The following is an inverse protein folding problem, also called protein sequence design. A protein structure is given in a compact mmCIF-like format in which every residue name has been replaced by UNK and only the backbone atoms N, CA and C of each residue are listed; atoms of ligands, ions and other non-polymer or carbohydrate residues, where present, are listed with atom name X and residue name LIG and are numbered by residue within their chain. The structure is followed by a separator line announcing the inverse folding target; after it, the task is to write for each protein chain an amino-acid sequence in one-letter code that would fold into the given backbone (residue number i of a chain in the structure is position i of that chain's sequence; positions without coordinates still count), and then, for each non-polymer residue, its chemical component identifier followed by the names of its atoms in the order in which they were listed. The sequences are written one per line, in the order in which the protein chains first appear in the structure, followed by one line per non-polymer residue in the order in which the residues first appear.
data_IF_170630579302
#
_entry.id   IF_170630579302
#
_cell.length_a   1.000
_cell.length_b   1.000
_cell.length_c   1.000
_cell.angle_alpha   90.00
_cell.angle_beta   90.00
_cell.angle_gamma   90.00
#
_symmetry.space_group_name_H-M   'P 1'
#
loop_
_entity.id
_entity.type
_entity.pdbx_description
1 polymer ?
#
# COMPACT_ATOMS: atom_id res chain seq x y z
N UNK A 1 10.25 37.28 -12.37
CA UNK A 1 10.42 37.48 -13.39
C UNK A 1 10.76 35.93 -14.19
N UNK A 2 10.34 34.94 -14.20
CA UNK A 2 10.66 33.23 -15.43
C UNK A 2 9.73 33.43 -15.88
N UNK A 3 9.60 33.58 -17.46
CA UNK A 3 8.45 33.41 -18.15
C UNK A 3 8.23 31.96 -19.01
N UNK A 4 7.17 31.55 -18.56
CA UNK A 4 6.88 29.38 -19.10
C UNK A 4 6.90 29.92 -20.33
N UNK A 5 8.33 29.05 -21.10
CA UNK A 5 8.06 28.87 -22.35
C UNK A 5 6.42 27.46 -22.63
N UNK A 6 5.32 28.11 -23.10
CA UNK A 6 4.10 26.79 -23.44
C UNK A 6 5.11 26.63 -24.41
N UNK A 7 5.36 25.02 -24.19
CA UNK A 7 5.27 24.30 -25.43
C UNK A 7 3.87 23.58 -25.82
N UNK A 8 3.22 24.25 -26.35
CA UNK A 8 2.02 23.80 -27.20
C UNK A 8 2.10 22.94 -28.54
N UNK A 9 2.63 22.14 -28.20
CA UNK A 9 2.72 21.03 -29.77
C UNK A 9 1.35 20.91 -29.78
N UNK A 10 0.66 21.36 -30.55
CA UNK A 10 -0.53 20.99 -30.98
C UNK A 10 -0.28 20.51 -32.59
N UNK A 11 0.05 18.91 -32.43
CA UNK A 11 -0.13 18.25 -34.03
C UNK A 11 -1.41 18.52 -34.20
N UNK A 12 -1.79 18.94 -34.99
CA UNK A 12 -3.01 19.45 -36.08
C UNK A 12 -3.52 18.03 -36.40
N UNK A 13 -4.74 17.84 -36.40
CA UNK A 13 -5.70 16.57 -36.67
C UNK A 13 -5.12 16.91 -38.13
N UNK A 14 -4.29 16.72 -39.23
CA UNK A 14 -4.15 16.55 -40.54
C UNK A 14 -4.80 15.44 -40.67
N UNK A 15 -6.21 15.00 -40.94
CA UNK A 15 -6.64 14.43 -41.90
C UNK A 15 -6.89 15.18 -43.52
N UNK A 16 -5.55 14.60 -44.32
CA UNK A 16 -5.43 15.33 -45.41
C UNK A 16 -5.53 13.92 -46.54
N UNK A 17 -6.84 14.26 -47.51
CA UNK A 17 -6.94 13.17 -48.36
C UNK A 17 -6.28 12.23 -49.33
N UNK A 18 -5.43 11.65 -49.07
CA UNK A 18 -4.61 11.36 -50.02
C UNK A 18 -3.36 10.41 -49.71
N UNK A 19 -3.01 9.99 -48.36
CA UNK A 19 -1.82 9.36 -47.66
C UNK A 19 -1.76 7.69 -48.11
N UNK A 20 -0.89 6.97 -48.71
CA UNK A 20 -0.68 6.34 -48.77
C UNK A 20 -0.13 5.23 -47.57
N UNK A 21 -0.86 4.62 -47.81
CA UNK A 21 -1.00 3.28 -45.90
C UNK A 21 0.91 3.70 -45.55
N UNK A 22 1.51 3.40 -46.30
CA UNK A 22 3.66 3.96 -45.78
C UNK A 22 3.44 4.91 -44.91
N UNK A 23 2.67 5.91 -45.42
CA UNK A 23 2.54 7.06 -45.01
C UNK A 23 2.17 7.47 -43.55
N UNK A 24 0.83 6.67 -43.57
CA UNK A 24 -0.07 6.26 -42.10
C UNK A 24 1.05 5.71 -41.14
N UNK A 25 1.50 4.76 -41.01
CA UNK A 25 2.69 3.89 -40.55
C UNK A 25 3.61 4.73 -40.16
N UNK A 26 4.23 5.72 -41.13
CA UNK A 26 5.19 6.30 -40.41
C UNK A 26 5.03 7.17 -39.44
N UNK A 27 4.19 8.23 -39.50
CA UNK A 27 3.47 8.77 -38.68
C UNK A 27 2.69 8.66 -37.05
N UNK A 28 2.72 7.32 -37.34
CA UNK A 28 1.77 6.32 -36.17
C UNK A 28 3.34 6.00 -35.14
N UNK A 29 4.78 5.62 -36.27
CA UNK A 29 5.88 5.31 -35.29
C UNK A 29 6.51 6.04 -35.11
N UNK A 30 6.70 7.58 -35.52
CA UNK A 30 7.08 9.24 -35.29
C UNK A 30 6.03 9.14 -34.03
N UNK A 31 4.83 9.71 -34.10
CA UNK A 31 4.20 9.85 -32.87
C UNK A 31 4.66 8.67 -31.75
N UNK A 32 4.68 7.23 -31.92
CA UNK A 32 5.18 6.47 -30.63
C UNK A 32 6.14 6.65 -30.31
N UNK A 33 7.40 7.08 -31.39
CA UNK A 33 8.47 7.30 -30.65
C UNK A 33 8.79 8.49 -30.17
N UNK A 34 8.43 9.37 -30.32
CA UNK A 34 7.97 10.79 -29.54
C UNK A 34 7.38 10.98 -28.32
N UNK A 35 6.29 9.69 -28.18
CA UNK A 35 5.81 9.76 -26.67
C UNK A 35 6.83 8.84 -26.00
N UNK A 36 7.43 8.16 -26.52
CA UNK A 36 8.34 7.68 -25.61
C UNK A 36 9.47 8.78 -25.14
N UNK A 37 9.96 9.56 -25.60
CA UNK A 37 10.79 10.99 -25.59
C UNK A 37 10.26 11.69 -24.87
N UNK A 38 9.13 12.20 -24.43
CA UNK A 38 8.47 12.59 -23.51
C UNK A 38 7.48 12.16 -22.27
N UNK A 39 7.99 10.92 -22.18
CA UNK A 39 7.50 10.65 -21.00
C UNK A 39 8.70 10.91 -19.94
N UNK A 40 7.78 11.33 -18.68
CA UNK A 40 8.89 12.23 -17.72
C UNK A 40 9.18 10.62 -16.82
N UNK A 41 10.83 10.29 -17.29
CA UNK A 41 11.02 9.39 -16.81
C UNK A 41 10.68 8.81 -14.77
N UNK A 42 10.30 9.79 -14.21
CA UNK A 42 9.81 9.66 -12.88
C UNK A 42 8.44 10.23 -12.81
N UNK A 43 7.31 9.35 -11.75
CA UNK A 43 6.67 9.91 -11.36
C UNK A 43 6.39 11.92 -10.91
N UNK A 44 5.63 12.60 -11.20
CA UNK A 44 5.07 13.93 -10.75
C UNK A 44 5.00 14.01 -8.87
N UNK A 45 4.32 13.03 -8.53
CA UNK A 45 4.07 12.85 -6.99
C UNK A 45 4.41 11.62 -7.31
N UNK A 46 4.67 11.57 -5.41
CA UNK A 46 5.20 9.86 -5.36
C UNK A 46 4.56 10.11 -3.35
N UNK A 47 3.57 8.96 -2.97
CA UNK A 47 3.01 8.59 -2.06
C UNK A 47 3.56 8.24 -0.70
N UNK A 48 4.33 8.49 -0.04
CA UNK A 48 4.83 8.08 1.44
C UNK A 48 3.62 7.05 1.99
N UNK A 49 3.79 6.38 2.32
CA UNK A 49 2.90 5.27 3.78
C UNK A 49 4.21 4.87 4.73
N UNK A 50 4.04 6.05 5.55
CA UNK A 50 5.06 5.84 6.79
C UNK A 50 4.25 4.00 7.78
N UNK A 51 5.48 3.95 7.63
CA UNK A 51 5.21 2.39 8.40
C UNK A 51 5.64 2.03 9.80
N UNK A 52 7.03 3.54 10.57
CA UNK A 52 7.24 2.90 11.98
C UNK A 52 6.56 2.34 13.02
N UNK A 53 5.25 3.65 13.53
CA UNK A 53 4.59 3.09 14.57
C UNK A 53 4.19 1.76 14.31
N UNK A 54 3.17 0.71 13.39
CA UNK A 54 3.32 -0.63 13.20
C UNK A 54 4.22 -1.37 12.93
N UNK A 55 5.01 -1.26 11.88
CA UNK A 55 5.66 -2.47 11.46
C UNK A 55 7.58 -1.96 12.03
N UNK A 56 7.68 -0.54 11.98
CA UNK A 56 8.84 -0.64 12.46
C UNK A 56 8.78 -1.28 14.25
N UNK A 57 7.86 -0.52 15.11
CA UNK A 57 8.00 -0.91 16.57
C UNK A 57 7.29 -2.45 16.38
N UNK A 58 6.85 -2.79 15.92
CA UNK A 58 6.72 -4.35 15.70
C UNK A 58 7.73 -5.62 15.84
N UNK A 59 8.60 -4.77 14.97
CA UNK A 59 10.35 -5.59 15.32
C UNK A 59 10.89 -4.83 16.09
N UNK A 60 11.34 -4.08 16.52
CA UNK A 60 11.99 -3.71 18.17
C UNK A 60 12.01 -4.68 18.91
N UNK A 61 13.19 -4.94 19.62
CA UNK A 61 13.02 -5.90 20.98
C UNK A 61 12.78 -5.09 22.15
N UNK A 62 12.46 -3.77 22.11
CA UNK A 62 11.78 -3.16 23.33
C UNK A 62 10.75 -2.86 23.20
N UNK A 63 9.90 -2.73 24.00
CA UNK A 63 8.18 -2.24 24.58
C UNK A 63 8.69 -0.96 24.54
N UNK A 64 7.30 -0.31 23.64
CA UNK A 64 7.48 1.04 23.66
C UNK A 64 6.16 1.59 24.21
N UNK A 65 6.00 2.35 25.31
CA UNK A 65 4.60 2.74 25.90
C UNK A 65 4.10 3.38 24.84
N UNK A 66 2.65 2.98 25.45
CA UNK A 66 1.45 3.67 24.49
C UNK A 66 1.39 4.77 24.24
N UNK A 67 1.52 5.88 25.19
CA UNK A 67 1.68 7.60 25.00
C UNK A 67 3.01 8.00 24.21
N UNK A 68 4.11 7.50 23.71
CA UNK A 68 5.14 7.50 23.36
C UNK A 68 4.84 7.76 21.78
N UNK A 69 3.80 6.19 21.85
CA UNK A 69 3.42 5.46 20.02
C UNK A 69 2.48 6.63 19.78
N UNK A 70 1.52 7.37 20.57
CA UNK A 70 0.86 7.77 20.19
C UNK A 70 0.96 9.91 19.58
N UNK A 71 2.25 9.43 20.86
CA UNK A 71 2.96 11.09 20.47
C UNK A 71 4.11 10.83 19.05
N UNK A 72 4.26 9.39 18.36
CA UNK A 72 5.11 9.82 17.58
C UNK A 72 4.91 9.44 16.28
N UNK A 73 2.76 8.97 16.22
CA UNK A 73 2.19 9.41 15.04
C UNK A 73 1.62 10.67 14.85
N UNK A 74 1.54 11.38 15.88
CA UNK A 74 1.09 12.85 16.00
C UNK A 74 1.92 13.57 15.48
N UNK A 75 3.41 13.50 15.93
CA UNK A 75 4.57 14.25 15.37
C UNK A 75 4.44 13.65 13.55
N UNK A 76 4.07 12.33 13.24
CA UNK A 76 4.22 12.26 11.99
C UNK A 76 3.11 12.83 11.13
N UNK A 77 2.15 12.78 11.91
CA UNK A 77 0.44 13.42 11.35
C UNK A 77 1.13 14.97 10.87
N UNK A 78 2.02 15.64 11.43
CA UNK A 78 2.59 17.18 11.12
C UNK A 78 3.54 17.49 10.00
N UNK A 79 4.28 16.13 9.33
CA UNK A 79 5.28 16.29 8.78
C UNK A 79 4.41 16.83 7.40
N UNK A 80 3.70 16.59 6.93
CA UNK A 80 2.92 16.39 5.72
C UNK A 80 2.36 15.42 4.71
N UNK A 81 3.06 14.07 5.54
CA UNK A 81 2.58 12.70 5.32
C UNK A 81 1.44 12.53 4.87
N UNK A 82 0.71 11.71 4.22
CA UNK A 82 -0.85 11.41 4.02
C UNK A 82 -1.37 10.14 4.56
N UNK A 83 -0.28 9.77 4.95
CA UNK A 83 -0.88 8.13 5.33
C UNK A 83 0.05 7.54 5.93
N UNK A 84 0.03 7.26 7.44
CA UNK A 84 0.44 6.80 8.59
C UNK A 84 0.25 5.37 9.48
N UNK A 85 0.51 4.19 9.01
CA UNK A 85 0.00 3.32 9.78
C UNK A 85 0.11 3.12 11.11
N UNK A 86 -0.78 3.55 11.64
CA UNK A 86 -0.30 3.41 13.54
C UNK A 86 -0.56 2.59 14.44
N UNK A 87 -0.89 1.48 13.69
CA UNK A 87 -1.13 0.19 14.90
C UNK A 87 -1.26 -1.26 13.97
N UNK A 88 -1.97 -2.24 14.76
CA UNK A 88 -2.00 -3.63 14.42
C UNK A 88 -2.99 -4.14 15.05
N UNK A 89 -4.16 -4.59 14.36
CA UNK A 89 -5.18 -5.26 15.70
C UNK A 89 -5.44 -6.87 15.18
N UNK A 90 -3.98 -7.22 15.92
CA UNK A 90 -3.54 -8.47 15.86
C UNK A 90 -3.73 -9.27 16.87
N UNK A 91 -3.49 -10.22 17.55
CA UNK A 91 -3.13 -11.04 18.93
C UNK A 91 -2.32 -10.56 19.96
N UNK A 92 -2.55 -9.76 20.89
CA UNK A 92 -1.60 -9.62 21.48
C UNK A 92 -0.26 -10.90 22.53
N UNK A 93 -1.24 -12.00 22.04
CA UNK A 93 -0.26 -13.13 22.78
C UNK A 93 0.91 -13.48 21.44
N UNK A 94 0.51 -13.04 20.53
CA UNK A 94 1.54 -13.35 18.92
C UNK A 94 2.78 -12.41 18.83
N UNK A 95 1.91 -11.21 19.44
CA UNK A 95 3.11 -9.51 18.45
C UNK A 95 2.19 -8.51 20.21
N UNK A 96 3.41 -9.02 20.89
CA UNK A 96 2.76 -8.34 22.50
C UNK A 96 3.78 -6.63 22.28
N UNK A 97 4.23 -6.13 21.31
CA UNK A 97 4.35 -4.99 21.11
C UNK A 97 3.22 -4.49 20.31
N UNK A 98 2.19 -4.96 19.82
CA UNK A 98 1.30 -4.52 19.25
C UNK A 98 0.09 -4.55 20.53
N UNK A 99 0.11 -5.00 21.54
CA UNK A 99 -1.09 -5.40 22.79
C UNK A 99 -1.67 -4.40 22.99
N UNK A 100 -1.31 -2.69 22.86
CA UNK A 100 -1.96 -1.77 23.24
C UNK A 100 -2.54 -0.89 21.80
N UNK A 101 -2.95 -1.52 20.66
CA UNK A 101 -3.07 -1.44 19.47
C UNK A 101 -5.04 -0.21 19.43
N UNK A 102 -5.57 -0.76 20.70
CA UNK A 102 -6.88 0.08 20.56
C UNK A 102 -6.85 1.08 21.32
N UNK A 103 -5.63 1.46 22.79
CA UNK A 103 -5.62 2.54 23.24
C UNK A 103 -4.74 3.64 22.59
N UNK A 104 -3.84 3.20 21.58
CA UNK A 104 -3.00 3.98 20.73
C UNK A 104 -3.99 4.55 19.72
N UNK A 105 -4.84 3.90 18.88
CA UNK A 105 -5.60 4.24 17.87
C UNK A 105 -6.90 4.95 18.49
N UNK A 106 -7.29 5.31 19.77
CA UNK A 106 -8.26 5.79 20.43
C UNK A 106 -7.66 7.39 20.87
N UNK A 107 -6.03 6.88 21.06
CA UNK A 107 -5.86 8.16 21.74
C UNK A 107 -5.02 9.13 20.68
N UNK A 108 -4.70 9.11 19.32
CA UNK A 108 -4.15 9.87 18.51
C UNK A 108 -5.23 10.64 18.18
N UNK A 109 -5.12 12.00 18.11
CA UNK A 109 -5.61 12.76 17.30
C UNK A 109 -5.79 12.93 15.88
N UNK A 110 -6.51 12.39 15.23
CA UNK A 110 -6.40 12.09 13.68
C UNK A 110 -6.69 13.40 12.90
N UNK A 111 -6.07 13.74 12.26
CA UNK A 111 -5.78 14.81 11.83
C UNK A 111 -6.58 14.65 9.82
N UNK A 112 -7.40 16.03 9.60
CA UNK A 112 -8.22 16.03 8.65
C UNK A 112 -7.40 15.85 7.20
N UNK A 113 -7.56 15.07 6.41
CA UNK A 113 -6.35 14.54 5.07
C UNK A 113 -5.31 13.05 5.48
N UNK A 114 -5.17 13.17 6.43
CA UNK A 114 -4.13 11.76 7.09
C UNK A 114 -5.32 10.68 6.97
N UNK A 115 -4.53 9.46 6.75
CA UNK A 115 -5.08 8.25 6.64
C UNK A 115 -4.51 7.46 7.40
N UNK A 116 -4.69 7.03 8.45
CA UNK A 116 -4.13 5.96 10.01
C UNK A 116 -4.79 4.37 9.31
N UNK A 117 -4.13 3.76 8.42
CA UNK A 117 -4.70 2.57 8.05
C UNK A 117 -4.03 1.74 9.31
N UNK A 118 -4.58 0.77 9.58
CA UNK A 118 -4.21 -0.49 10.68
C UNK A 118 -4.12 -1.95 10.62
N UNK A 119 -3.10 -2.76 10.52
CA UNK A 119 -3.02 -4.17 10.14
C UNK A 119 -4.40 -5.10 10.68
N UNK A 120 -4.74 -5.57 9.67
CA UNK A 120 -6.17 -6.75 10.27
C UNK A 120 -6.05 -7.70 9.49
N UNK A 121 -5.30 -9.34 10.72
CA UNK A 121 -5.08 -10.48 10.25
C UNK A 121 -6.29 -11.17 9.87
N UNK A 122 -7.52 -10.96 10.16
CA UNK A 122 -8.55 -11.78 10.89
C UNK A 122 -10.06 -10.72 10.75
N UNK A 123 -11.03 -11.66 10.43
CA UNK A 123 -12.52 -10.98 11.07
C UNK A 123 -12.49 -10.80 12.77
N UNK A 124 -11.89 -11.22 13.73
CA UNK A 124 -12.02 -10.66 15.23
C UNK A 124 -11.68 -9.71 15.51
N UNK A 125 -10.10 -9.96 14.63
CA UNK A 125 -9.36 -8.24 14.45
C UNK A 125 -9.96 -7.03 13.68
N UNK A 126 -10.79 -7.05 12.58
CA UNK A 126 -11.59 -6.68 11.92
C UNK A 126 -12.80 -5.74 12.64
N UNK A 127 -13.32 -6.59 13.27
CA UNK A 127 -14.67 -6.21 13.70
C UNK A 127 -14.53 -5.26 15.45
N UNK A 128 -12.91 -5.40 15.80
CA UNK A 128 -12.04 -4.66 16.81
C UNK A 128 -11.98 -3.55 15.98
N UNK A 129 -11.26 -3.31 14.83
CA UNK A 129 -10.98 -2.03 14.19
C UNK A 129 -12.22 -1.09 14.01
N UNK A 130 -12.96 -1.84 13.00
CA UNK A 130 -14.83 -1.58 12.83
C UNK A 130 -15.20 -0.65 14.57
N UNK A 131 -15.21 -1.17 15.51
CA UNK A 131 -15.90 -0.72 16.59
C UNK A 131 -15.04 0.26 17.39
N UNK A 132 -13.41 0.32 16.45
CA UNK A 132 -12.59 1.71 16.90
C UNK A 132 -12.82 2.59 16.01
N UNK A 133 -13.41 2.48 14.81
CA UNK A 133 -14.06 3.71 13.60
C UNK A 133 -12.86 3.70 12.70
N UNK A 134 -12.01 2.65 12.75
CA UNK A 134 -10.82 2.60 11.08
C UNK A 134 -11.31 2.94 10.21
N UNK A 135 -10.90 3.42 9.53
CA UNK A 135 -11.44 3.74 7.78
C UNK A 135 -10.66 3.19 6.97
N UNK A 136 -9.45 2.27 7.42
CA UNK A 136 -8.34 1.99 6.23
C UNK A 136 -8.15 1.00 7.32
N UNK A 137 -7.70 -0.42 6.44
CA UNK A 137 -6.80 -1.71 7.13
C UNK A 137 -6.01 -2.22 5.83
N UNK A 138 -5.19 -3.24 6.45
CA UNK A 138 -4.37 -3.51 5.26
C UNK A 138 -4.84 -5.25 6.03
N UNK A 139 -4.65 -6.21 5.04
CA UNK A 139 -4.06 -7.75 5.22
C UNK A 139 -2.48 -7.77 4.41
N UNK A 140 -2.86 -8.99 5.04
CA UNK A 140 -0.46 -9.10 4.57
C UNK A 140 -0.49 -10.83 3.81
N UNK A 141 -0.05 -11.27 2.44
CA UNK A 141 -0.46 -12.46 2.20
C UNK A 141 1.55 -12.37 2.10
N UNK A 142 1.95 -13.82 1.49
CA UNK A 142 3.10 -13.93 0.68
C UNK A 142 3.37 -14.61 -0.29
N UNK A 143 4.00 -14.37 -1.15
CA UNK A 143 4.49 -15.33 -1.96
C UNK A 143 5.14 -16.00 -2.22
N UNK A 144 5.45 -16.62 -1.05
CA UNK A 144 6.37 -17.92 -0.35
C UNK A 144 5.64 -19.23 0.40
N UNK A 145 5.08 -20.33 0.04
CA UNK A 145 4.60 -20.93 0.97
C UNK A 145 5.26 -21.44 2.73
N UNK A 146 6.45 -21.77 2.42
CA UNK A 146 7.34 -21.65 3.84
C UNK A 146 7.36 -20.64 4.67
N UNK A 147 7.05 -19.55 3.83
CA UNK A 147 7.38 -18.11 4.42
C UNK A 147 5.99 -18.04 5.04
N UNK A 148 4.58 -18.10 4.18
CA UNK A 148 3.49 -18.39 4.75
C UNK A 148 3.15 -19.42 5.97
N UNK A 149 3.68 -20.34 5.86
CA UNK A 149 2.89 -21.57 6.70
C UNK A 149 3.98 -20.77 8.48
N UNK A 150 4.99 -20.51 8.10
CA UNK A 150 5.77 -20.06 9.33
C UNK A 150 5.33 -18.87 9.87
N UNK A 151 5.04 -17.82 9.52
CA UNK A 151 4.77 -16.72 10.08
C UNK A 151 2.84 -16.85 10.51
N UNK A 152 2.03 -17.55 9.81
CA UNK A 152 0.83 -17.28 9.86
C UNK A 152 -0.09 -18.51 10.16
N UNK A 153 0.11 -19.74 9.67
CA UNK A 153 0.16 -20.96 10.37
C UNK A 153 -0.85 -21.19 8.96
N UNK A 154 -0.72 -21.03 8.00
CA UNK A 154 -1.66 -21.09 6.55
C UNK A 154 -0.58 -21.22 5.33
N UNK A 155 -1.56 -22.07 4.13
CA UNK A 155 -0.87 -22.06 3.25
C UNK A 155 -0.68 -20.32 2.62
N UNK A 156 -0.55 -19.88 1.11
CA UNK A 156 -1.28 -18.95 0.70
C UNK A 156 -2.29 -19.06 0.38
N UNK A 157 -2.87 -19.96 -0.03
CA UNK A 157 -4.36 -20.46 -0.80
C UNK A 157 -5.37 -20.34 0.41
N UNK A 158 -4.80 -20.31 1.38
CA UNK A 158 -5.79 -20.77 3.15
C UNK A 158 -5.72 -19.01 3.51
N UNK A 159 -4.71 -18.47 3.45
CA UNK A 159 -4.38 -17.05 3.96
C UNK A 159 -5.16 -16.09 2.99
N UNK A 160 -5.09 -16.02 1.76
CA UNK A 160 -5.77 -15.34 0.85
C UNK A 160 -7.36 -15.80 0.73
N UNK A 161 -7.89 -17.24 1.15
CA UNK A 161 -9.67 -17.23 1.33
C UNK A 161 -9.63 -16.69 2.69
N UNK A 162 -8.99 -16.47 3.82
CA UNK A 162 -9.29 -15.87 4.99
C UNK A 162 -8.88 -14.21 5.03
N UNK A 163 -8.16 -13.59 3.75
CA UNK A 163 -8.65 -12.35 3.69
C UNK A 163 -9.78 -11.81 3.12
N UNK A 164 -9.93 -12.91 1.99
CA UNK A 164 -11.31 -12.21 1.31
C UNK A 164 -12.26 -12.38 1.53
N UNK A 165 -12.55 -13.10 3.07
CA UNK A 165 -13.43 -12.49 4.02
C UNK A 165 -13.43 -11.50 4.76
N UNK A 166 -12.65 -10.97 5.56
CA UNK A 166 -12.12 -9.82 5.75
C UNK A 166 -12.29 -8.73 5.05
N UNK A 167 -11.79 -8.40 3.76
CA UNK A 167 -11.96 -7.72 2.84
C UNK A 167 -13.28 -7.26 1.98
N UNK A 168 -14.07 -8.29 2.14
CA UNK A 168 -15.40 -8.39 1.53
C UNK A 168 -16.55 -7.66 2.59
N UNK A 169 -16.23 -7.91 3.95
CA UNK A 169 -16.89 -7.06 4.96
C UNK A 169 -16.58 -5.97 5.22
N UNK A 170 -14.64 -5.92 5.16
CA UNK A 170 -14.46 -4.17 5.14
C UNK A 170 -14.71 -3.27 3.83
N UNK A 171 -14.98 -4.11 2.85
CA UNK A 171 -15.67 -2.95 1.95
C UNK A 171 -17.46 -2.97 1.64
N UNK A 172 -17.75 -3.77 2.43
CA UNK A 172 -19.00 -3.64 2.42
C UNK A 172 -19.84 -2.62 3.27
N UNK A 173 -18.57 -2.43 4.45
CA UNK A 173 -19.10 -1.12 4.96
C UNK A 173 -17.89 -0.05 4.90
N UNK A 174 -17.62 0.18 3.84
CA UNK A 174 -16.90 1.47 3.08
C UNK A 174 -15.62 1.56 3.89
N UNK A 175 -14.72 0.60 3.91
CA UNK A 175 -13.60 0.65 4.97
C UNK A 175 -12.79 0.25 3.87
N UNK A 176 -11.80 1.11 3.75
CA UNK A 176 -10.89 0.96 2.26
C UNK A 176 -9.85 -0.04 2.80
N UNK A 177 -9.31 -0.97 1.99
CA UNK A 177 -8.44 -2.16 2.15
C UNK A 177 -6.99 -2.19 1.42
N UNK A 178 -6.10 -2.33 1.97
CA UNK A 178 -4.50 -2.33 1.42
C UNK A 178 -3.81 -3.62 1.22
N UNK A 179 -3.46 -4.41 -0.01
CA UNK A 179 -2.77 -5.53 0.73
C UNK A 179 -0.68 -5.77 0.33
N UNK A 180 -0.45 -6.30 1.78
CA UNK A 180 0.68 -6.41 1.42
C UNK A 180 0.97 -7.79 0.68
N UNK A 181 1.86 -8.01 -0.04
CA UNK A 181 2.88 -9.29 -0.48
C UNK A 181 4.27 -9.23 0.10
N UNK A 182 4.47 -10.17 0.87
CA UNK A 182 5.78 -10.61 1.75
C UNK A 182 6.52 -11.58 0.34
N UNK A 183 7.79 -11.35 0.83
CA UNK A 183 8.71 -12.21 -0.32
C UNK A 183 9.21 -11.80 -1.74
N UNK A 184 8.36 -10.52 -2.22
CA UNK A 184 8.21 -10.56 -3.41
C UNK A 184 9.67 -10.80 -4.30
N UNK A 185 10.93 -10.51 -3.88
CA UNK A 185 12.47 -10.42 -4.01
C UNK A 185 12.99 -11.59 -3.56
N UNK A 186 12.46 -12.74 -3.37
CA UNK A 186 13.01 -13.70 -2.75
C UNK A 186 12.80 -14.02 -1.26
N UNK A 187 12.61 -15.36 -0.45
CA UNK A 187 12.17 -16.23 0.76
C UNK A 187 13.60 -16.47 1.32
N UNK A 188 13.61 -15.97 2.92
CA UNK A 188 14.85 -16.21 3.29
C UNK A 188 14.77 -17.95 3.94
N UNK A 189 13.65 -18.63 3.50
CA UNK A 189 13.61 -20.39 3.59
C UNK A 189 14.07 -20.72 2.33
N UNK A 190 13.39 -20.29 1.11
CA UNK A 190 12.96 -21.08 -0.18
C UNK A 190 14.35 -20.17 -0.93
N UNK A 191 14.44 -19.18 -1.01
CA UNK A 191 15.69 -18.09 -1.72
C UNK A 191 14.40 -17.72 -3.01
N UNK A 192 15.15 -17.77 -3.85
CA UNK A 192 14.44 -16.87 -5.37
C UNK A 192 12.96 -17.40 -5.46
N UNK A 193 12.33 -16.23 -5.22
CA UNK A 193 10.38 -16.45 -5.48
C UNK A 193 10.75 -16.02 -7.19
N UNK A 194 9.98 -16.33 -8.03
CA UNK A 194 9.48 -15.92 -9.40
C UNK A 194 8.46 -14.70 -9.58
N UNK A 195 8.61 -14.12 -10.45
CA UNK A 195 7.46 -13.07 -10.60
C UNK A 195 6.12 -13.50 -10.42
N UNK A 196 6.02 -14.59 -11.51
CA UNK A 196 5.05 -15.34 -11.98
C UNK A 196 3.78 -15.69 -10.25
N UNK A 197 4.70 -16.14 -9.54
CA UNK A 197 4.50 -16.83 -8.33
C UNK A 197 3.75 -15.39 -7.51
N UNK A 198 4.46 -14.17 -7.74
CA UNK A 198 4.31 -12.78 -7.26
C UNK A 198 2.99 -12.13 -7.54
N UNK A 199 3.11 -12.39 -9.03
CA UNK A 199 1.83 -11.68 -9.55
C UNK A 199 0.22 -12.92 -9.30
N UNK A 200 0.24 -14.21 -8.55
CA UNK A 200 -0.79 -14.90 -8.61
C UNK A 200 -1.17 -14.71 -6.84
N UNK A 201 -0.65 -13.60 -6.19
CA UNK A 201 -0.41 -13.36 -4.62
C UNK A 201 -1.62 -11.94 -4.87
#
# INVERSE_FOLDING_TARGET
MLRRVSSSVSVFGLSLPGKTRSQVQLIAVLNNALSTINRPKYPERVRIVEGGPRDGLQNEPQSVPTATKVEMIERLSRTGLKTVEATSFVSPKWVPQMSDHKEVFNSIDKKSGIRYPVLVPNVIGLEAAIAAGVKEIAVFGSASETFSRRNINATIEESIKRFREVTEIALARGIRVRGYVSCVCGCPYEGPVSPKQVLKV
#
